data_IF_899153905472
#
_entry.id   IF_899153905472
#
_cell.length_a   1.000
_cell.length_b   1.000
_cell.length_c   1.000
_cell.angle_alpha   90.00
_cell.angle_beta   90.00
_cell.angle_gamma   90.00
#
_symmetry.space_group_name_H-M   'P 1'
#
loop_
_entity.id
_entity.type
_entity.pdbx_description
1 polymer ?
#
# COMPACT_ATOMS: atom_id res chain seq x y z
N UNK A 1 21.56 2.10 -12.65
CA UNK A 1 21.73 2.79 -13.37
C UNK A 1 21.12 3.25 -14.79
N UNK A 2 20.22 3.72 -15.25
CA UNK A 2 19.68 4.26 -15.94
C UNK A 2 20.44 3.80 -17.73
N UNK A 3 20.25 3.28 -18.14
CA UNK A 3 20.66 2.93 -19.18
C UNK A 3 20.46 3.64 -20.73
N UNK A 4 18.72 3.59 -20.79
CA UNK A 4 17.89 4.34 -21.53
C UNK A 4 18.12 6.13 -21.65
N UNK A 5 18.55 6.58 -22.89
CA UNK A 5 19.36 8.03 -22.80
C UNK A 5 17.48 9.10 -22.80
N UNK A 6 16.91 8.14 -22.72
CA UNK A 6 15.36 9.10 -22.74
C UNK A 6 14.79 8.75 -20.91
N UNK A 7 14.82 7.87 -20.51
CA UNK A 7 14.49 7.97 -19.03
C UNK A 7 15.29 9.11 -18.21
N UNK A 8 17.33 8.58 -18.43
CA UNK A 8 17.87 9.14 -17.95
C UNK A 8 17.63 11.17 -18.05
N UNK A 9 17.50 11.66 -19.17
CA UNK A 9 17.60 12.76 -19.76
C UNK A 9 16.15 13.56 -18.98
N UNK A 10 15.08 12.53 -18.68
CA UNK A 10 13.72 12.92 -17.84
C UNK A 10 14.40 12.56 -16.30
N UNK A 11 15.40 11.94 -15.70
CA UNK A 11 15.68 12.13 -14.54
C UNK A 11 16.27 13.09 -14.00
N UNK A 12 17.21 12.77 -15.06
CA UNK A 12 18.46 14.58 -14.73
C UNK A 12 17.09 16.22 -14.52
N UNK A 13 16.40 15.95 -15.72
CA UNK A 13 15.07 16.87 -15.28
C UNK A 13 14.57 17.09 -13.91
N UNK A 14 13.98 16.05 -13.29
CA UNK A 14 13.60 15.77 -12.06
C UNK A 14 14.44 16.24 -10.87
N UNK A 15 16.06 15.70 -10.93
CA UNK A 15 16.95 15.99 -9.99
C UNK A 15 17.11 17.72 -10.00
N UNK A 16 17.44 18.38 -10.86
CA UNK A 16 17.62 19.65 -11.53
C UNK A 16 16.22 20.94 -10.99
N UNK A 17 14.94 20.12 -11.16
CA UNK A 17 14.07 21.24 -10.71
C UNK A 17 13.33 20.70 -9.21
N UNK A 18 13.61 19.62 -8.35
CA UNK A 18 13.26 19.28 -7.02
C UNK A 18 14.79 18.91 -6.34
N UNK A 19 15.47 19.71 -6.61
CA UNK A 19 17.33 19.30 -5.74
C UNK A 19 17.32 18.27 -4.39
N UNK A 20 15.80 18.96 -3.24
CA UNK A 20 15.74 18.57 -1.76
C UNK A 20 14.85 17.49 -2.17
N UNK A 21 14.20 16.93 -2.96
CA UNK A 21 13.27 15.81 -2.59
C UNK A 21 13.60 14.61 -2.80
N UNK A 22 14.75 14.12 -2.33
CA UNK A 22 15.74 12.62 -2.20
C UNK A 22 14.57 11.74 -2.14
N UNK A 23 13.64 11.37 -1.05
CA UNK A 23 12.84 10.47 -1.43
C UNK A 23 11.96 9.99 -2.95
N UNK A 24 11.99 11.20 -3.46
CA UNK A 24 11.50 11.18 -4.56
C UNK A 24 11.79 11.12 -6.10
N UNK A 25 12.89 11.63 -5.58
CA UNK A 25 14.09 11.08 -6.98
C UNK A 25 14.64 9.45 -6.87
N UNK A 26 14.25 8.78 -5.74
CA UNK A 26 14.94 7.31 -5.83
C UNK A 26 13.74 6.85 -6.32
N UNK A 27 12.39 7.25 -6.25
CA UNK A 27 11.13 6.25 -6.38
C UNK A 27 10.71 6.51 -8.14
N UNK A 28 11.09 8.02 -8.40
CA UNK A 28 11.22 8.04 -9.79
C UNK A 28 12.45 7.07 -10.46
N UNK A 29 14.25 7.33 -9.88
CA UNK A 29 14.69 6.45 -10.34
C UNK A 29 14.60 4.99 -10.81
N UNK A 30 13.79 4.48 -9.67
CA UNK A 30 13.36 3.03 -9.61
C UNK A 30 12.49 2.31 -10.42
N UNK A 31 11.22 3.44 -10.82
CA UNK A 31 10.50 3.14 -11.74
C UNK A 31 10.94 3.55 -13.69
N UNK A 32 11.50 4.43 -13.61
CA UNK A 32 12.21 4.65 -14.56
C UNK A 32 13.39 3.65 -15.15
N UNK A 33 13.93 2.58 -14.36
CA UNK A 33 14.77 2.10 -14.54
C UNK A 33 13.88 0.99 -14.87
N UNK A 34 12.68 0.09 -14.18
CA UNK A 34 12.01 -0.58 -14.41
C UNK A 34 11.05 -0.50 -15.94
N UNK A 35 11.07 1.07 -16.64
CA UNK A 35 10.11 0.65 -17.75
C UNK A 35 11.08 0.86 -19.30
N UNK A 36 12.41 0.74 -18.78
CA UNK A 36 13.10 1.27 -19.52
C UNK A 36 12.69 -0.22 -20.91
N UNK A 37 12.51 -1.06 -20.77
CA UNK A 37 12.58 -2.23 -21.52
C UNK A 37 10.70 -1.88 -22.75
N UNK A 38 10.06 -1.11 -21.80
CA UNK A 38 9.28 -0.83 -22.49
C UNK A 38 9.62 0.48 -23.57
N UNK A 39 10.26 1.29 -22.71
CA UNK A 39 10.58 2.99 -23.71
C UNK A 39 11.25 2.51 -24.31
N UNK A 40 12.08 1.63 -24.92
CA UNK A 40 12.70 0.72 -25.99
C UNK A 40 12.07 0.55 -27.39
N UNK A 41 11.32 -0.02 -26.99
CA UNK A 41 10.13 -0.71 -27.82
C UNK A 41 9.23 1.00 -28.22
N UNK A 42 8.87 1.46 -27.45
CA UNK A 42 7.50 2.48 -28.07
C UNK A 42 8.86 3.99 -27.78
N UNK A 43 9.40 4.30 -29.01
CA UNK A 43 9.68 5.42 -29.16
C UNK A 43 8.89 6.51 -29.75
N UNK A 44 7.35 6.73 -29.54
CA UNK A 44 6.28 7.60 -29.82
C UNK A 44 5.97 8.42 -28.27
N UNK A 45 6.29 7.19 -27.42
CA UNK A 45 6.16 7.73 -25.99
C UNK A 45 7.63 9.13 -25.80
N UNK A 46 8.64 8.92 -26.43
CA UNK A 46 9.31 10.57 -26.24
C UNK A 46 8.82 11.54 -26.86
N UNK A 47 8.33 11.17 -28.15
CA UNK A 47 7.92 12.36 -29.15
C UNK A 47 6.47 12.84 -28.32
N UNK A 48 5.95 12.62 -27.83
CA UNK A 48 4.30 13.04 -26.76
C UNK A 48 5.04 13.35 -25.51
N UNK A 49 6.78 13.05 -25.16
CA UNK A 49 6.71 14.03 -23.93
C UNK A 49 5.83 13.16 -22.55
N UNK A 50 6.23 11.50 -22.93
CA UNK A 50 5.14 10.89 -22.15
C UNK A 50 5.86 10.79 -20.06
N UNK A 51 7.10 10.30 -20.73
CA UNK A 51 7.63 10.40 -19.16
C UNK A 51 7.80 11.81 -18.68
N UNK A 52 7.79 12.73 -19.01
CA UNK A 52 8.53 14.09 -18.24
C UNK A 52 6.83 14.41 -17.93
N UNK A 53 5.41 14.27 -18.36
CA UNK A 53 4.07 14.31 -17.60
C UNK A 53 3.90 13.38 -16.79
N UNK A 54 4.56 12.28 -16.77
CA UNK A 54 4.35 11.31 -16.20
C UNK A 54 4.84 11.34 -14.28
N UNK A 55 6.32 11.67 -14.76
CA UNK A 55 7.08 12.27 -13.42
C UNK A 55 6.40 13.53 -13.29
N UNK A 56 6.00 14.51 -13.33
CA UNK A 56 5.23 15.56 -13.08
C UNK A 56 3.95 15.69 -12.56
N UNK A 57 3.55 15.70 -11.08
CA UNK A 57 2.31 15.27 -10.50
C UNK A 57 1.48 16.84 -11.10
N UNK A 58 0.17 16.17 -11.59
CA UNK A 58 -0.88 17.19 -12.50
C UNK A 58 -0.89 18.28 -11.19
N UNK A 59 -1.25 18.51 -10.17
CA UNK A 59 -1.31 19.64 -9.08
C UNK A 59 -0.84 19.28 -7.66
N UNK A 60 -0.22 20.38 -7.11
CA UNK A 60 0.34 20.14 -6.04
C UNK A 60 -0.84 21.39 -5.01
N UNK A 61 -1.00 21.02 -3.99
CA UNK A 61 -1.64 21.98 -3.36
C UNK A 61 -1.02 21.74 -1.79
N UNK A 62 -1.03 23.00 -1.03
CA UNK A 62 -0.32 23.33 0.15
C UNK A 62 -0.97 24.81 0.84
N UNK A 63 -1.52 23.73 2.17
CA UNK A 63 -2.15 24.99 2.91
C UNK A 63 -1.67 24.90 4.15
N UNK A 64 -2.11 26.67 4.89
CA UNK A 64 -2.03 25.84 6.31
C UNK A 64 -3.38 25.81 6.98
N UNK A 65 -2.65 25.16 8.20
CA UNK A 65 -3.90 24.17 9.15
C UNK A 65 -3.26 25.29 10.42
N UNK A 66 -4.85 25.67 10.52
CA UNK A 66 -4.63 26.64 12.52
C UNK A 66 -5.71 25.91 13.08
N UNK A 67 -5.62 25.84 14.29
CA UNK A 67 -6.36 25.03 15.01
C UNK A 67 -5.73 24.84 16.85
N UNK A 68 -6.65 24.81 17.87
CA UNK A 68 -6.34 25.54 18.86
C UNK A 68 -5.97 23.72 19.87
N UNK A 69 -5.51 23.76 20.56
CA UNK A 69 -5.09 22.52 21.39
C UNK A 69 -6.25 22.81 22.91
N UNK A 70 -6.32 21.90 23.77
CA UNK A 70 -7.17 21.52 24.66
C UNK A 70 -6.72 22.60 25.90
N UNK A 71 -5.31 23.18 26.27
CA UNK A 71 -5.21 24.77 26.52
C UNK A 71 -5.39 25.81 25.89
N UNK A 72 -6.61 26.38 25.07
CA UNK A 72 -6.42 27.33 23.94
C UNK A 72 -5.39 27.81 23.38
N UNK A 73 -4.23 27.58 23.39
CA UNK A 73 -2.95 27.51 22.58
C UNK A 73 -3.34 27.25 20.94
N UNK A 74 -3.15 28.50 20.08
CA UNK A 74 -3.31 28.10 18.43
C UNK A 74 -1.58 27.39 18.38
N UNK A 75 -2.64 26.46 17.42
CA UNK A 75 -1.21 25.92 16.81
C UNK A 75 -1.46 25.86 15.34
N UNK A 76 -0.58 25.56 14.68
CA UNK A 76 -0.75 25.86 13.34
C UNK A 76 0.37 24.55 12.70
N UNK A 77 -0.11 23.71 11.47
CA UNK A 77 0.73 23.07 11.06
C UNK A 77 0.08 23.08 9.42
N UNK A 78 0.88 22.27 8.89
CA UNK A 78 1.12 22.49 7.25
C UNK A 78 0.45 21.21 6.62
N UNK A 79 -0.16 21.67 5.80
CA UNK A 79 -1.69 20.47 4.69
C UNK A 79 -1.00 20.83 3.50
N UNK A 80 -1.33 19.25 2.60
CA UNK A 80 -0.87 18.95 1.53
C UNK A 80 -1.77 17.95 0.67
N UNK A 81 -1.54 18.32 -0.43
CA UNK A 81 -2.54 17.50 -1.68
C UNK A 81 -1.64 17.26 -2.37
N UNK A 82 -1.60 16.29 -2.97
CA UNK A 82 -0.53 16.13 -4.03
C UNK A 82 -1.53 15.14 -5.34
N UNK A 83 -1.91 15.99 -6.15
CA UNK A 83 -3.02 15.11 -7.33
C UNK A 83 -2.07 14.86 -8.19
N UNK A 84 -1.80 13.56 -8.54
CA UNK A 84 -0.24 12.95 -9.52
C UNK A 84 -0.59 13.07 -10.38
N UNK A 85 -1.96 11.82 -10.69
CA UNK A 85 -2.15 11.58 -12.13
C UNK A 85 -3.49 11.30 -12.36
N UNK A 86 -4.50 11.88 -13.14
CA UNK A 86 -5.67 11.46 -13.15
C UNK A 86 -6.49 10.53 -14.36
N UNK A 87 -5.25 10.28 -15.41
CA UNK A 87 -5.88 9.90 -16.97
C UNK A 87 -6.32 8.52 -16.96
N UNK A 88 -6.42 7.75 -15.64
CA UNK A 88 -7.20 6.57 -15.55
C UNK A 88 -8.52 6.83 -14.47
N UNK A 89 -8.79 7.56 -14.02
CA UNK A 89 -9.80 8.16 -12.82
C UNK A 89 -9.31 9.07 -11.78
N UNK A 90 -10.23 9.77 -11.36
CA UNK A 90 -10.34 10.61 -10.13
C UNK A 90 -8.97 9.71 -9.24
N UNK A 91 -8.57 10.78 -8.88
CA UNK A 91 -6.54 11.38 -7.79
C UNK A 91 -7.19 9.90 -6.93
N UNK A 92 -6.64 9.36 -6.17
CA UNK A 92 -7.09 8.33 -5.07
C UNK A 92 -5.74 8.13 -4.78
N UNK A 93 -5.73 8.11 -3.14
CA UNK A 93 -4.56 7.52 -1.91
C UNK A 93 -5.20 8.46 -0.69
N UNK A 94 -4.39 7.46 0.62
CA UNK A 94 -4.26 7.76 1.21
C UNK A 94 -4.16 9.94 2.33
N UNK A 95 -4.49 10.42 3.20
CA UNK A 95 -3.60 11.17 3.79
C UNK A 95 -3.12 10.81 5.03
N UNK A 96 -1.71 11.19 5.44
CA UNK A 96 -0.95 10.75 6.49
C UNK A 96 -0.77 11.45 7.35
N UNK A 97 -0.99 11.41 8.50
CA UNK A 97 -0.83 12.42 9.71
C UNK A 97 0.54 12.08 10.33
N UNK A 98 1.78 12.97 10.76
CA UNK A 98 2.93 12.30 10.72
C UNK A 98 4.06 13.56 11.13
N UNK A 99 4.52 13.98 12.04
CA UNK A 99 5.81 14.92 12.05
C UNK A 99 6.77 14.66 10.56
N UNK A 100 7.01 14.04 10.16
CA UNK A 100 7.97 13.37 8.82
C UNK A 100 7.41 13.73 8.00
N UNK A 101 5.87 14.43 7.70
CA UNK A 101 5.54 14.83 6.73
C UNK A 101 5.67 15.77 5.59
N UNK A 102 6.64 15.34 4.66
CA UNK A 102 6.87 16.76 3.66
C UNK A 102 6.58 16.29 2.07
N UNK A 103 6.91 17.48 1.72
CA UNK A 103 6.18 17.44 0.25
C UNK A 103 7.22 16.34 -0.60
N UNK A 104 8.02 16.32 -0.31
CA UNK A 104 8.92 15.23 -1.30
C UNK A 104 8.60 13.30 -0.89
N UNK A 105 8.32 13.28 0.37
CA UNK A 105 7.22 12.27 0.75
C UNK A 105 6.09 11.90 -0.06
N UNK A 106 5.38 12.82 0.20
CA UNK A 106 3.85 12.64 -0.23
C UNK A 106 4.23 12.72 -2.21
N UNK A 107 5.15 13.75 -2.79
CA UNK A 107 5.20 12.99 -3.83
C UNK A 107 5.59 12.07 -4.51
N UNK A 108 6.64 11.37 -3.87
CA UNK A 108 7.19 9.38 -3.63
C UNK A 108 5.53 8.82 -3.53
N UNK A 109 5.39 8.97 -2.54
CA UNK A 109 3.81 7.81 -2.31
C UNK A 109 2.77 8.64 -3.34
N UNK A 110 2.81 9.62 -3.60
CA UNK A 110 1.64 9.99 -5.13
C UNK A 110 1.87 9.46 -6.19
N UNK A 111 3.33 9.24 -6.45
CA UNK A 111 4.02 8.74 -7.73
C UNK A 111 3.78 7.18 -7.74
N UNK A 112 3.86 6.72 -6.77
CA UNK A 112 3.70 4.74 -6.50
C UNK A 112 2.67 4.79 -7.04
N UNK A 113 1.67 5.57 -6.12
CA UNK A 113 0.22 5.55 -6.23
C UNK A 113 -0.27 5.07 -7.26
N UNK A 114 -0.26 5.71 -8.04
CA UNK A 114 -0.49 6.08 -9.76
C UNK A 114 -0.67 4.50 -9.90
N UNK A 115 0.59 4.12 -9.96
CA UNK A 115 1.29 2.82 -10.43
C UNK A 115 0.01 1.48 -9.52
N UNK A 116 0.29 1.57 -8.74
CA UNK A 116 -0.72 0.64 -7.42
C UNK A 116 -2.02 0.63 -8.13
N UNK A 117 -2.45 2.16 -8.20
CA UNK A 117 -3.99 1.96 -8.66
C UNK A 117 -4.36 1.30 -10.10
N UNK A 118 -3.42 1.94 -10.63
CA UNK A 118 -3.67 0.94 -12.18
C UNK A 118 -4.00 -0.67 -12.08
N UNK A 119 -3.17 -0.87 -11.64
CA UNK A 119 -3.09 -2.50 -11.10
C UNK A 119 -4.54 -3.41 -10.94
N UNK A 120 -5.05 -2.54 -10.15
CA UNK A 120 -6.43 -3.21 -9.77
C UNK A 120 -7.68 -2.85 -10.80
N UNK A 121 -6.86 -2.40 -12.07
CA UNK A 121 -8.10 -2.48 -13.09
C UNK A 121 -9.21 -1.44 -12.93
N UNK A 122 -9.48 -1.04 -11.45
CA UNK A 122 -10.45 0.18 -11.69
C UNK A 122 -10.22 1.41 -11.94
N UNK A 123 -11.36 2.72 -12.71
CA UNK A 123 -11.02 3.74 -12.81
C UNK A 123 -11.04 4.74 -11.62
N UNK A 124 -9.30 4.75 -11.19
CA UNK A 124 -9.03 5.40 -9.91
C UNK A 124 -7.43 5.88 -10.73
N UNK A 125 -7.41 7.06 -10.43
CA UNK A 125 -5.68 7.90 -10.49
C UNK A 125 -5.28 7.63 -9.61
N UNK A 126 -3.95 8.32 -9.25
CA UNK A 126 -3.18 8.40 -8.19
C UNK A 126 -3.46 10.10 -7.30
N UNK A 127 -2.93 10.23 -6.04
CA UNK A 127 -2.58 10.99 -5.31
C UNK A 127 -1.85 10.50 -3.83
N UNK A 128 -2.00 11.87 -3.53
CA UNK A 128 -1.05 11.35 -1.71
C UNK A 128 -1.74 12.80 -1.33
N UNK A 129 -1.98 12.48 0.08
CA UNK A 129 -1.91 14.25 1.09
C UNK A 129 -1.55 14.13 2.54
N UNK A 130 -1.41 14.97 3.21
CA UNK A 130 -1.32 14.64 4.72
C UNK A 130 -0.85 16.19 5.18
N UNK A 131 -0.21 15.91 6.34
CA UNK A 131 0.15 16.93 7.15
C UNK A 131 1.33 16.68 7.87
N UNK A 132 2.00 17.58 8.93
CA UNK A 132 3.40 17.41 9.43
C UNK A 132 2.42 17.45 11.32
N UNK A 133 1.15 16.76 11.42
CA UNK A 133 0.37 16.95 12.52
C UNK A 133 0.72 15.80 13.07
N UNK A 134 0.82 15.43 14.56
CA UNK A 134 0.96 14.05 15.27
C UNK A 134 -0.22 13.75 15.69
N UNK A 135 -1.02 12.80 15.20
CA UNK A 135 -1.78 13.23 16.24
C UNK A 135 -1.91 12.00 17.59
N UNK A 136 -0.69 11.78 17.84
CA UNK A 136 -0.06 10.21 18.68
C UNK A 136 -0.38 11.33 19.99
N UNK A 137 -1.14 10.88 21.05
CA UNK A 137 -1.12 11.31 22.34
C UNK A 137 -2.19 12.90 22.51
N UNK A 138 -2.81 13.04 21.52
CA UNK A 138 -4.11 13.80 21.63
C UNK A 138 -4.95 13.73 21.40
N UNK A 139 -5.74 14.83 22.22
CA UNK A 139 -7.58 14.52 22.55
C UNK A 139 -8.28 13.60 21.19
N UNK A 140 -9.16 13.27 21.51
CA UNK A 140 -10.42 13.26 20.11
C UNK A 140 -10.59 14.69 19.77
N UNK A 141 -11.14 15.70 20.66
CA UNK A 141 -11.73 16.85 20.69
C UNK A 141 -10.05 17.91 19.98
N UNK A 142 -9.02 17.48 20.12
CA UNK A 142 -7.79 17.91 19.48
C UNK A 142 -7.50 17.37 17.97
N UNK A 143 -7.73 16.11 17.95
CA UNK A 143 -7.80 16.04 16.45
C UNK A 143 -9.38 16.11 15.70
N UNK A 144 -9.97 16.29 15.97
CA UNK A 144 -11.46 17.01 15.60
C UNK A 144 -10.80 18.05 15.42
N UNK A 145 -10.76 18.88 16.16
CA UNK A 145 -10.79 20.51 15.38
C UNK A 145 -9.56 20.72 14.52
N UNK A 146 -8.62 19.78 14.30
CA UNK A 146 -7.38 19.62 13.42
C UNK A 146 -7.98 19.23 12.00
N UNK A 147 -8.97 18.04 11.96
CA UNK A 147 -9.41 17.41 11.00
C UNK A 147 -10.38 18.36 10.20
N UNK A 148 -11.38 19.13 11.00
CA UNK A 148 -12.05 20.23 10.83
C UNK A 148 -11.58 21.47 10.13
N UNK A 149 -10.43 21.92 10.62
CA UNK A 149 -9.48 23.00 10.02
C UNK A 149 -9.26 22.23 8.69
N UNK A 150 -8.28 21.20 8.84
CA UNK A 150 -7.64 20.40 7.49
C UNK A 150 -8.45 20.47 6.10
N UNK A 151 -9.54 20.02 6.28
CA UNK A 151 -10.82 19.90 5.64
C UNK A 151 -11.49 21.24 5.52
N UNK A 152 -11.46 22.49 5.91
CA UNK A 152 -11.40 23.34 5.59
C UNK A 152 -11.03 23.94 4.05
N UNK A 153 -9.94 23.31 4.13
CA UNK A 153 -9.08 24.18 2.73
C UNK A 153 -9.00 22.80 1.73
N UNK A 154 -9.14 21.77 2.00
CA UNK A 154 -8.88 20.63 1.58
C UNK A 154 -10.71 20.81 0.49
N UNK A 155 -11.44 20.81 1.13
CA UNK A 155 -13.09 20.41 0.24
C UNK A 155 -12.88 21.26 -0.95
N UNK A 156 -11.93 21.66 -1.01
CA UNK A 156 -11.63 22.86 -2.42
C UNK A 156 -11.60 21.92 -3.83
N UNK A 157 -10.65 20.84 -3.12
CA UNK A 157 -9.98 20.74 -4.41
C UNK A 157 -10.16 18.89 -4.52
N UNK A 158 -11.28 18.64 -3.43
CA UNK A 158 -11.83 17.15 -3.26
C UNK A 158 -13.14 17.22 -3.79
N UNK A 159 -13.27 15.77 -4.17
CA UNK A 159 -15.15 15.35 -4.41
C UNK A 159 -15.49 13.94 -4.86
N UNK A 160 -16.19 13.45 -5.26
CA UNK A 160 -16.54 12.14 -5.43
C UNK A 160 -16.16 11.58 -6.61
N UNK A 161 -15.91 12.28 -7.85
CA UNK A 161 -15.44 11.99 -9.20
C UNK A 161 -13.82 13.41 -10.02
N UNK A 162 -13.55 13.39 -8.37
CA UNK A 162 -12.13 14.52 -9.05
C UNK A 162 -11.08 14.25 -7.70
N UNK A 163 -11.32 13.99 -6.73
CA UNK A 163 -9.99 12.99 -5.73
C UNK A 163 -10.98 12.47 -4.68
N UNK A 164 -10.02 11.56 -4.41
CA UNK A 164 -11.09 11.02 -3.43
C UNK A 164 -9.81 10.40 -2.25
N UNK A 165 -9.95 11.11 -1.18
CA UNK A 165 -9.04 10.72 -0.28
C UNK A 165 -9.07 9.21 0.84
N UNK A 166 -7.97 8.95 1.33
CA UNK A 166 -8.10 7.95 2.07
C UNK A 166 -7.89 7.82 3.28
N UNK A 167 -7.78 6.54 4.17
CA UNK A 167 -6.61 6.77 5.31
C UNK A 167 -5.45 6.53 5.17
N UNK A 168 -4.47 6.60 6.20
CA UNK A 168 -3.03 6.53 5.82
C UNK A 168 -2.40 6.22 7.18
N UNK A 169 -1.24 5.93 7.26
CA UNK A 169 -0.40 6.06 9.23
C UNK A 169 -1.17 7.55 9.78
N UNK A 170 -1.49 7.44 11.15
CA UNK A 170 -2.01 8.50 11.62
C UNK A 170 -3.29 8.78 11.10
N UNK A 171 -3.81 8.69 10.47
CA UNK A 171 -5.06 8.52 9.89
C UNK A 171 -6.40 7.54 9.35
N UNK A 172 -6.96 7.13 10.86
CA UNK A 172 -7.44 6.10 11.02
C UNK A 172 -9.32 6.34 10.72
N UNK A 173 -9.88 5.30 10.97
CA UNK A 173 -11.62 5.80 10.76
C UNK A 173 -11.85 6.44 11.44
N UNK A 174 -11.80 7.40 12.75
CA UNK A 174 -11.98 8.47 13.47
C UNK A 174 -11.64 9.73 12.88
N UNK A 175 -10.26 9.42 12.16
CA UNK A 175 -10.08 10.68 11.78
C UNK A 175 -10.54 10.91 10.30
N UNK A 176 -10.94 9.86 9.68
CA UNK A 176 -11.65 10.11 8.34
C UNK A 176 -13.46 10.20 8.67
N UNK A 177 -14.11 10.25 10.04
CA UNK A 177 -15.49 10.52 10.28
C UNK A 177 -15.35 11.56 10.70
N UNK A 178 -14.49 12.42 11.33
CA UNK A 178 -14.28 13.93 11.58
C UNK A 178 -13.91 14.89 10.11
N UNK A 179 -13.32 13.98 9.10
CA UNK A 179 -13.01 15.17 8.11
C UNK A 179 -14.44 14.37 6.89
N UNK A 180 -14.68 13.64 6.97
CA UNK A 180 -16.56 13.22 6.28
C UNK A 180 -17.05 14.51 6.62
N UNK A 181 -17.40 14.25 8.05
CA UNK A 181 -18.49 15.35 8.97
C UNK A 181 -18.46 16.65 8.47
N UNK A 182 -17.20 17.23 8.24
CA UNK A 182 -16.60 18.85 7.95
C UNK A 182 -17.02 18.96 6.72
N UNK A 183 -16.69 17.58 5.59
CA UNK A 183 -16.66 18.22 4.18
C UNK A 183 -18.61 18.22 3.65
N UNK A 184 -19.34 17.38 4.20
CA UNK A 184 -20.74 17.01 4.43
C UNK A 184 -21.22 18.60 4.31
N UNK A 185 -20.57 19.18 5.80
CA UNK A 185 -21.24 20.75 6.41
C UNK A 185 -20.68 21.43 5.46
N UNK A 186 -19.53 21.81 5.00
CA UNK A 186 -19.06 22.95 3.85
C UNK A 186 -19.97 23.16 2.65
N UNK A 187 -19.97 21.42 2.53
CA UNK A 187 -20.83 21.02 0.50
C UNK A 187 -22.05 21.15 0.61
N UNK A 188 -22.49 20.95 2.50
CA UNK A 188 -24.01 20.37 2.16
C UNK A 188 -23.98 19.27 1.28
N UNK A 189 -23.19 18.54 1.00
CA UNK A 189 -23.88 17.05 0.11
C UNK A 189 -23.37 15.83 0.83
N UNK A 190 -24.43 14.45 0.74
CA UNK A 190 -23.70 13.32 1.25
C UNK A 190 -23.40 12.30 -0.12
N UNK A 191 -21.85 12.22 -0.29
CA UNK A 191 -21.07 11.93 -1.35
C UNK A 191 -19.81 11.20 -1.21
N UNK A 192 -19.59 9.79 -1.92
CA UNK A 192 -18.63 9.01 -1.74
C UNK A 192 -17.05 10.13 -1.45
N UNK A 193 -16.83 11.18 -0.85
CA UNK A 193 -15.47 12.07 -1.15
C UNK A 193 -14.30 10.93 -0.61
N UNK A 194 -14.47 10.03 0.42
CA UNK A 194 -13.59 9.80 1.42
C UNK A 194 -13.77 8.34 0.76
N UNK A 195 -12.74 7.23 1.70
CA UNK A 195 -12.82 6.17 2.15
C UNK A 195 -12.43 5.58 3.16
N UNK A 196 -12.50 4.32 3.76
CA UNK A 196 -12.45 4.06 4.73
C UNK A 196 -13.58 4.85 5.94
N UNK A 197 -14.65 5.04 5.31
CA UNK A 197 -15.85 5.59 6.09
C UNK A 197 -16.32 4.40 7.07
N UNK A 198 -16.91 4.54 8.41
CA UNK A 198 -17.34 3.64 8.67
C UNK A 198 -18.68 3.31 8.22
N UNK A 199 -19.43 2.31 8.13
CA UNK A 199 -20.85 1.47 7.81
C UNK A 199 -22.01 2.12 7.53
N UNK A 200 -21.91 2.68 8.80
CA UNK A 200 -23.79 3.66 8.90
C UNK A 200 -23.41 4.75 8.52
N UNK A 201 -22.43 5.03 7.63
CA UNK A 201 -22.22 6.37 6.34
C UNK A 201 -21.49 6.14 4.95
N UNK A 202 -21.62 5.46 4.42
CA UNK A 202 -21.12 4.41 3.36
C UNK A 202 -19.75 4.09 3.06
N UNK A 203 -19.18 3.05 4.59
CA UNK A 203 -18.24 2.56 4.37
C UNK A 203 -18.33 1.15 3.73
N UNK A 204 -17.35 0.20 2.99
CA UNK A 204 -17.43 -0.88 2.91
C UNK A 204 -16.93 -2.12 3.72
N UNK A 205 -17.68 -3.32 3.62
CA UNK A 205 -17.34 -4.57 4.60
C UNK A 205 -16.09 -4.86 3.61
N UNK A 206 -15.73 -5.92 4.47
CA UNK A 206 -14.41 -6.69 3.73
C UNK A 206 -13.17 -5.32 3.84
N UNK A 207 -12.64 -4.20 4.40
CA UNK A 207 -12.07 -3.48 4.21
C UNK A 207 -10.96 -3.25 5.08
N UNK A 208 -11.00 -3.42 6.16
CA UNK A 208 -9.98 -4.25 7.34
C UNK A 208 -9.21 -5.37 6.86
N UNK A 209 -10.08 -6.38 6.34
CA UNK A 209 -9.43 -7.36 5.82
C UNK A 209 -8.98 -7.04 4.73
N UNK A 210 -9.00 -6.56 3.72
CA UNK A 210 -8.57 -6.16 2.31
C UNK A 210 -6.91 -6.69 1.91
N UNK A 211 -6.48 -6.23 2.80
CA UNK A 211 -4.68 -5.93 2.68
C UNK A 211 -3.98 -7.26 2.82
N UNK A 212 -4.40 -7.98 3.78
CA UNK A 212 -4.08 -9.22 4.41
C UNK A 212 -4.64 -10.06 3.26
N UNK A 213 -5.87 -10.42 2.95
CA UNK A 213 -6.18 -10.96 2.13
C UNK A 213 -6.10 -11.46 0.90
N UNK A 214 -6.02 -9.70 0.44
CA UNK A 214 -5.33 -9.47 -1.15
C UNK A 214 -4.05 -10.23 -1.06
N UNK A 215 -2.87 -10.24 -0.43
CA UNK A 215 -1.86 -10.77 -0.68
C UNK A 215 -2.39 -12.08 -0.51
N UNK A 216 -3.11 -12.62 0.05
CA UNK A 216 -2.72 -14.41 -0.13
C UNK A 216 -4.05 -14.68 -1.32
N UNK A 217 -4.32 -14.17 -1.49
CA UNK A 217 -5.16 -14.45 -3.19
C UNK A 217 -4.39 -14.25 -4.16
N UNK A 218 -3.63 -12.83 -4.05
CA UNK A 218 -2.14 -12.89 -5.18
C UNK A 218 -1.37 -14.07 -4.80
N UNK A 219 -0.88 -14.21 -3.63
CA UNK A 219 0.48 -15.24 -3.77
C UNK A 219 -0.04 -16.94 -3.63
N UNK A 220 -1.39 -16.84 -3.39
CA UNK A 220 -1.97 -18.63 -3.96
C UNK A 220 -2.11 -18.58 -5.18
N UNK A 221 -2.36 -17.62 -6.31
CA UNK A 221 -2.21 -17.55 -7.90
C UNK A 221 -1.11 -17.79 -8.11
N UNK A 222 0.08 -17.21 -7.19
CA UNK A 222 1.47 -17.06 -7.82
C UNK A 222 1.89 -18.74 -7.77
N UNK A 223 1.79 -19.35 -6.48
CA UNK A 223 1.71 -20.63 -6.12
C UNK A 223 1.01 -21.88 -6.71
N UNK A 224 -0.32 -21.32 -7.35
CA UNK A 224 -1.06 -22.65 -8.02
C UNK A 224 0.08 -22.84 -9.14
N UNK A 225 0.07 -21.31 -9.55
CA UNK A 225 1.21 -21.10 -11.18
C UNK A 225 2.69 -22.20 -11.45
N UNK A 226 3.05 -22.65 -10.26
CA UNK A 226 4.62 -22.77 -9.51
C UNK A 226 3.97 -24.28 -9.54
N UNK A 227 2.82 -24.56 -9.33
CA UNK A 227 2.50 -26.10 -8.92
C UNK A 227 2.35 -26.37 -7.19
N UNK A 228 2.45 -25.37 -6.86
CA UNK A 228 2.21 -25.06 -5.13
C UNK A 228 1.02 -24.73 -4.58
N UNK A 229 1.07 -24.53 -3.12
CA UNK A 229 -0.16 -24.21 -2.14
C UNK A 229 -0.31 -23.58 -1.53
N UNK A 230 -0.86 -23.06 -0.79
CA UNK A 230 -0.90 -23.22 1.03
C UNK A 230 -1.38 -24.09 1.82
N UNK A 231 -1.95 -25.10 1.28
CA UNK A 231 -2.50 -26.38 1.86
C UNK A 231 -0.82 -26.95 2.48
N UNK A 232 -0.93 -27.15 3.59
CA UNK A 232 0.28 -27.71 4.20
C UNK A 232 1.25 -27.24 4.75
N UNK A 233 1.52 -25.67 4.13
CA UNK A 233 2.95 -25.11 4.00
C UNK A 233 2.81 -24.23 5.16
N UNK A 234 3.96 -24.62 5.85
CA UNK A 234 3.99 -23.35 6.97
C UNK A 234 4.50 -22.01 6.09
N UNK A 235 4.06 -20.91 7.29
CA UNK A 235 4.00 -19.40 7.13
C UNK A 235 4.76 -18.60 8.08
N UNK A 236 5.84 -17.93 7.96
CA UNK A 236 5.98 -17.39 8.52
C UNK A 236 5.47 -15.46 8.53
N UNK A 237 4.77 -14.81 9.05
CA UNK A 237 4.21 -13.87 9.68
C UNK A 237 4.94 -12.66 10.11
N UNK A 238 5.71 -11.68 9.31
CA UNK A 238 6.00 -10.48 10.26
C UNK A 238 4.92 -9.59 10.65
N UNK A 239 4.99 -8.71 11.70
CA UNK A 239 3.88 -7.97 12.75
C UNK A 239 3.05 -8.55 13.35
N UNK A 240 1.91 -7.86 13.89
CA UNK A 240 0.81 -7.83 14.64
C UNK A 240 -0.27 -6.84 14.39
N UNK A 241 -0.15 -6.58 13.25
CA UNK A 241 -0.95 -4.95 13.27
C UNK A 241 -2.22 -6.12 11.85
N UNK A 242 -2.74 -4.90 11.27
CA UNK A 242 -4.30 -5.54 10.64
C UNK A 242 -3.86 -6.20 9.34
N UNK A 243 -2.60 -5.81 8.31
CA UNK A 243 -2.25 -6.46 7.55
C UNK A 243 -1.92 -8.09 7.67
N UNK A 244 -0.95 -8.17 8.99
CA UNK A 244 -0.92 -9.29 9.34
C UNK A 244 -1.34 -10.43 9.97
N UNK A 245 -2.44 -9.91 10.25
CA UNK A 245 -3.69 -10.42 11.19
C UNK A 245 -4.11 -11.17 9.79
N UNK A 246 -4.84 -10.80 8.89
CA UNK A 246 -5.96 -10.58 8.22
C UNK A 246 -4.61 -11.75 6.99
N UNK A 247 -3.90 -11.31 7.12
CA UNK A 247 -3.02 -12.61 6.01
C UNK A 247 -2.80 -13.92 7.16
N UNK A 248 -2.72 -13.81 8.13
CA UNK A 248 -2.91 -15.07 9.14
C UNK A 248 -4.00 -15.33 9.00
N UNK A 249 -5.17 -15.00 9.02
CA UNK A 249 -6.25 -15.72 8.78
C UNK A 249 -6.63 -16.10 7.76
N UNK A 250 -6.63 -15.19 6.46
CA UNK A 250 -6.94 -16.00 5.39
C UNK A 250 -5.94 -17.03 4.81
N UNK A 251 -4.20 -17.08 5.21
CA UNK A 251 -3.12 -18.10 4.86
C UNK A 251 -3.52 -19.26 5.68
N UNK A 252 -4.29 -19.31 6.86
CA UNK A 252 -4.83 -20.34 7.53
C UNK A 252 -6.00 -20.94 6.91
N UNK A 253 -6.74 -20.02 6.61
CA UNK A 253 -8.33 -20.42 5.77
C UNK A 253 -8.13 -21.27 4.54
N UNK A 254 -6.54 -21.18 4.05
CA UNK A 254 -6.03 -21.84 2.81
C UNK A 254 -5.23 -23.13 2.79
N UNK A 255 -5.28 -23.39 4.38
CA UNK A 255 -4.76 -24.67 4.77
C UNK A 255 -3.52 -24.76 4.92
N UNK A 256 -2.60 -23.22 5.25
CA UNK A 256 -1.54 -23.06 6.07
C UNK A 256 -1.17 -23.27 7.28
N UNK A 257 0.12 -23.45 7.76
CA UNK A 257 -0.12 -23.48 8.92
C UNK A 257 1.24 -22.45 9.15
N UNK A 258 0.55 -21.13 9.76
CA UNK A 258 0.79 -20.19 10.59
C UNK A 258 1.92 -19.82 11.69
N UNK A 259 3.49 -19.98 11.34
CA UNK A 259 3.82 -20.45 12.85
C UNK A 259 4.70 -18.92 13.19
N UNK A 260 4.68 -17.36 12.78
CA UNK A 260 5.12 -16.69 13.58
C UNK A 260 4.59 -15.31 13.44
N UNK A 261 4.54 -14.71 14.17
CA UNK A 261 4.03 -13.23 14.09
C UNK A 261 4.77 -12.34 15.04
N UNK A 262 4.79 -10.91 14.91
CA UNK A 262 5.97 -10.11 15.58
C UNK A 262 5.53 -8.57 16.00
N UNK A 263 6.07 -7.93 16.79
CA UNK A 263 5.75 -6.61 16.59
C UNK A 263 7.33 -5.88 17.14
N UNK A 264 7.50 -4.56 17.08
CA UNK A 264 8.69 -4.01 17.19
C UNK A 264 9.56 -4.04 18.38
N UNK A 265 9.43 -5.23 19.64
CA UNK A 265 10.24 -5.40 20.17
C UNK A 265 10.61 -7.17 19.59
N UNK A 266 10.14 -7.81 19.45
CA UNK A 266 10.01 -8.94 19.14
C UNK A 266 9.22 -10.32 18.31
N UNK A 267 10.07 -11.58 18.41
CA UNK A 267 8.25 -12.19 17.37
C UNK A 267 8.29 -13.58 18.41
N UNK A 268 6.93 -14.24 18.13
CA UNK A 268 6.46 -15.15 19.00
C UNK A 268 6.95 -16.46 17.48
N UNK A 269 7.26 -17.44 18.13
CA UNK A 269 7.45 -18.68 17.41
C UNK A 269 6.18 -19.94 17.83
N UNK A 270 5.02 -19.67 17.22
CA UNK A 270 4.24 -21.31 17.76
C UNK A 270 4.48 -22.21 16.64
N UNK A 271 5.36 -23.74 17.00
CA UNK A 271 5.88 -24.26 15.95
C UNK A 271 4.01 -25.59 15.90
N UNK A 272 3.18 -25.17 16.71
CA UNK A 272 1.85 -25.72 16.68
C UNK A 272 0.46 -24.82 15.54
N UNK A 273 1.08 -24.24 15.31
CA UNK A 273 0.56 -22.99 14.63
C UNK A 273 -0.05 -21.88 15.38
N UNK A 274 0.09 -20.45 14.95
CA UNK A 274 -0.51 -19.47 16.17
C UNK A 274 -2.10 -19.56 15.91
N UNK A 275 -2.28 -19.11 17.06
CA UNK A 275 -4.03 -18.65 17.88
C UNK A 275 -4.24 -17.32 17.54
N UNK A 276 -4.79 -17.02 16.56
CA UNK A 276 -5.27 -15.76 15.74
C UNK A 276 -6.26 -15.33 16.34
N UNK A 277 -7.12 -15.90 17.61
CA UNK A 277 -8.20 -15.51 18.79
C UNK A 277 -7.56 -14.59 19.54
N UNK A 278 -6.21 -15.44 20.02
CA UNK A 278 -5.41 -15.07 21.34
C UNK A 278 -4.71 -13.07 20.43
N UNK A 279 -4.22 -13.87 19.41
CA UNK A 279 -3.18 -12.48 18.97
C UNK A 279 -4.51 -11.36 18.61
N UNK A 280 -5.71 -11.12 18.37
CA UNK A 280 -6.40 -10.64 18.10
C UNK A 280 -6.99 -10.34 19.45
N UNK A 281 -7.14 -11.09 20.36
CA UNK A 281 -7.70 -10.14 21.65
C UNK A 281 -6.46 -9.46 22.16
N UNK A 282 -5.23 -10.04 22.45
CA UNK A 282 -4.07 -9.06 22.71
C UNK A 282 -3.81 -8.00 21.90
N UNK A 283 -3.86 -7.64 20.40
CA UNK A 283 -3.58 -6.79 19.91
C UNK A 283 -4.68 -5.62 19.76
N UNK A 284 -6.01 -5.63 19.27
CA UNK A 284 -7.25 -5.32 19.00
C UNK A 284 -7.64 -4.57 20.09
N UNK A 285 -7.69 -5.37 21.18
CA UNK A 285 -8.69 -5.57 22.36
C UNK A 285 -8.27 -4.88 23.61
N UNK A 286 -6.84 -5.57 23.60
CA UNK A 286 -6.26 -5.22 25.06
C UNK A 286 -4.86 -4.43 24.95
N UNK A 287 -4.05 -3.81 23.78
CA UNK A 287 -3.53 -3.54 23.03
C UNK A 287 -2.37 -3.23 23.80
N UNK A 288 -1.77 -4.56 24.15
CA UNK A 288 -0.63 -5.31 24.78
C UNK A 288 0.51 -5.67 23.27
N UNK A 289 1.87 -6.36 24.04
CA UNK A 289 2.84 -6.56 23.22
C UNK A 289 2.41 -7.80 22.64
N UNK A 290 3.10 -8.18 21.66
CA UNK A 290 2.87 -9.81 21.22
C UNK A 290 3.64 -10.89 22.20
N UNK A 291 4.65 -10.22 22.95
CA UNK A 291 5.16 -11.02 24.09
C UNK A 291 4.14 -11.74 24.79
N UNK A 292 3.51 -11.48 25.14
CA UNK A 292 2.22 -11.77 26.30
C UNK A 292 1.48 -13.15 25.72
N UNK A 293 1.54 -13.21 24.03
CA UNK A 293 1.22 -14.77 23.73
C UNK A 293 1.51 -15.81 24.16
N UNK A 294 2.55 -15.71 24.98
CA UNK A 294 3.88 -16.77 25.58
C UNK A 294 3.29 -17.36 27.16
N UNK A 295 2.79 -16.12 27.46
CA UNK A 295 1.90 -16.74 29.52
C UNK A 295 0.55 -17.34 28.66
N UNK A 296 -0.14 -17.58 27.66
CA UNK A 296 -1.31 -18.46 27.33
C UNK A 296 -0.97 -19.58 26.88
N UNK A 297 0.19 -19.76 25.91
CA UNK A 297 0.42 -20.79 24.84
C UNK A 297 1.29 -20.90 25.14
N UNK A 298 2.50 -21.80 26.65
CA UNK A 298 3.63 -21.98 26.61
C UNK A 298 4.40 -22.88 25.86
N UNK A 299 3.87 -23.64 25.13
CA UNK A 299 4.34 -24.66 24.15
C UNK A 299 5.07 -23.21 23.16
N UNK A 300 4.59 -22.02 22.96
CA UNK A 300 5.16 -21.08 21.86
C UNK A 300 6.40 -20.88 22.60
N UNK A 301 7.49 -19.66 21.60
CA UNK A 301 8.71 -19.15 22.44
C UNK A 301 8.22 -17.64 21.26
N UNK A 302 9.31 -16.81 22.56
CA UNK A 302 9.07 -15.62 22.69
C UNK A 302 10.61 -15.44 22.19
N UNK A 303 11.05 -14.53 21.01
CA UNK A 303 12.43 -14.58 20.69
C UNK A 303 12.48 -12.08 20.99
N UNK A 304 13.24 -11.95 21.67
CA UNK A 304 13.76 -10.18 21.31
C UNK A 304 14.01 -10.16 20.21
N UNK A 305 13.83 -9.13 19.56
CA UNK A 305 14.32 -8.64 18.24
C UNK A 305 13.55 -9.30 17.02
N UNK A 306 12.73 -7.96 16.22
CA UNK A 306 12.10 -8.63 15.29
C UNK A 306 12.02 -8.88 13.83
N UNK A 307 13.52 -8.73 13.59
CA UNK A 307 14.28 -9.50 12.82
C UNK A 307 14.37 -11.02 12.71
N UNK A 308 14.91 -11.47 14.22
CA UNK A 308 14.94 -12.94 14.00
C UNK A 308 13.62 -13.64 13.72
N UNK A 309 12.14 -13.36 12.76
CA UNK A 309 11.37 -13.89 12.75
C UNK A 309 11.78 -14.67 10.88
N UNK A 310 12.75 -13.97 10.50
CA UNK A 310 13.13 -14.81 9.13
C UNK A 310 13.88 -15.46 9.58
N UNK A 311 14.59 -16.00 10.72
CA UNK A 311 14.98 -17.29 10.63
C UNK A 311 14.69 -18.52 11.27
N UNK A 312 13.48 -18.40 11.18
CA UNK A 312 12.51 -19.25 11.37
C UNK A 312 11.90 -20.18 10.17
N UNK A 313 12.12 -21.71 9.72
CA UNK A 313 12.04 -22.45 8.67
C UNK A 313 10.90 -22.44 8.52
N UNK A 314 10.52 -21.70 7.60
CA UNK A 314 9.26 -21.53 6.20
C UNK A 314 9.67 -21.93 4.84
N UNK A 315 7.91 -22.29 4.68
CA UNK A 315 7.93 -22.45 3.04
C UNK A 315 7.16 -21.31 2.88
N UNK A 316 6.64 -20.17 3.30
CA UNK A 316 6.29 -19.24 2.52
C UNK A 316 6.62 -18.39 3.45
N UNK A 317 7.37 -16.73 3.07
CA UNK A 317 7.43 -15.93 4.13
C UNK A 317 6.34 -14.06 3.58
N UNK A 318 5.45 -14.34 4.72
CA UNK A 318 5.25 -12.93 4.63
C UNK A 318 5.65 -11.29 5.56
N UNK A 319 6.11 -10.80 4.82
CA UNK A 319 6.27 -9.08 5.24
C UNK A 319 5.53 -8.62 5.74
N UNK A 320 4.64 -8.22 6.95
CA UNK A 320 3.35 -7.32 6.87
C UNK A 320 3.73 -6.59 7.77
N UNK A 321 5.09 -6.39 8.47
CA UNK A 321 4.94 -5.14 9.43
C UNK A 321 5.88 -3.67 8.95
N UNK A 322 6.63 -3.59 8.70
CA UNK A 322 7.58 -2.33 8.17
C UNK A 322 8.33 -2.08 6.99
N UNK A 323 8.29 -1.08 6.31
CA UNK A 323 9.65 -0.71 5.27
C UNK A 323 10.91 -1.29 6.07
N UNK A 324 11.41 -2.10 4.95
CA UNK A 324 13.45 -2.54 5.21
C UNK A 324 13.40 -3.28 6.47
N UNK A 325 12.49 -3.97 6.75
CA UNK A 325 12.41 -5.12 7.55
C UNK A 325 13.05 -6.98 7.53
N UNK A 326 13.19 -6.65 5.98
CA UNK A 326 13.08 -8.30 5.47
C UNK A 326 14.83 -7.22 4.59
N UNK A 327 16.11 -7.55 5.37
CA UNK A 327 17.16 -7.47 4.78
C UNK A 327 18.18 -8.70 4.00
N UNK A 328 19.10 -8.00 3.55
CA UNK A 328 20.18 -9.67 2.80
C UNK A 328 20.45 -10.41 3.49
N UNK A 329 20.51 -10.16 5.07
CA UNK A 329 20.83 -11.55 6.05
C UNK A 329 19.68 -12.28 6.20
N UNK A 330 17.95 -11.69 6.46
CA UNK A 330 16.68 -12.63 6.53
C UNK A 330 16.74 -13.60 4.73
N UNK A 331 17.27 -12.45 3.85
CA UNK A 331 16.82 -13.19 2.49
C UNK A 331 17.62 -14.73 2.77
N UNK A 332 18.97 -14.32 3.23
CA UNK A 332 19.83 -15.50 2.95
C UNK A 332 19.42 -16.46 3.78
N UNK A 333 19.03 -16.09 5.11
CA UNK A 333 18.34 -17.04 5.93
C UNK A 333 17.19 -17.78 5.25
N UNK A 334 16.07 -16.82 4.87
CA UNK A 334 14.93 -17.57 4.32
C UNK A 334 15.20 -18.77 3.08
N UNK A 335 16.31 -18.62 2.25
CA UNK A 335 16.72 -19.43 1.23
C UNK A 335 17.48 -20.85 1.62
N UNK A 336 18.11 -20.10 2.53
CA UNK A 336 19.16 -21.58 3.50
C UNK A 336 18.46 -22.36 4.40
N UNK A 337 16.85 -22.13 4.57
CA UNK A 337 15.70 -22.68 5.29
C UNK A 337 14.89 -23.11 4.36
N UNK A 338 15.00 -23.18 2.45
CA UNK A 338 14.21 -23.80 2.03
C UNK A 338 12.93 -22.84 1.94
N UNK A 339 13.11 -21.85 2.15
CA UNK A 339 11.21 -21.09 1.85
C UNK A 339 11.83 -20.99 0.51
N UNK A 340 10.45 -20.89 -0.67
CA UNK A 340 10.09 -20.52 -1.78
C UNK A 340 9.56 -19.64 -2.58
N UNK A 341 9.00 -18.99 -1.40
CA UNK A 341 7.90 -18.43 -2.02
C UNK A 341 8.24 -16.93 -0.79
N UNK A 342 7.93 -15.76 -1.08
CA UNK A 342 8.01 -14.01 -0.50
C UNK A 342 7.18 -12.94 -1.29
N UNK A 343 6.28 -12.93 -0.38
CA UNK A 343 4.80 -12.13 -0.63
C UNK A 343 5.02 -11.01 0.39
N UNK A 344 5.30 -9.46 -0.38
CA UNK A 344 5.14 -8.50 0.58
C UNK A 344 3.87 -7.72 1.02
N UNK A 345 3.26 -8.24 1.98
CA UNK A 345 2.13 -7.38 2.46
C UNK A 345 2.46 -5.97 3.02
N UNK A 346 3.34 -5.53 3.92
CA UNK A 346 3.62 -3.94 4.08
C UNK A 346 4.53 -3.29 2.86
N UNK A 347 4.74 -2.06 2.60
CA UNK A 347 4.97 -1.14 1.83
C UNK A 347 6.64 -1.31 2.19
N UNK A 348 6.86 -1.42 0.76
CA UNK A 348 8.59 -1.93 0.66
C UNK A 348 9.32 -2.63 1.66
N UNK A 349 8.98 -3.51 2.32
CA UNK A 349 9.48 -4.26 3.17
C UNK A 349 10.64 -4.88 2.79
N UNK A 350 10.65 -4.78 1.71
CA UNK A 350 12.41 -6.04 1.35
C UNK A 350 13.15 -4.73 0.84
N UNK A 351 14.59 -4.92 0.99
CA UNK A 351 15.32 -4.29 0.91
C UNK A 351 15.95 -4.43 -0.92
N UNK A 352 16.45 -3.18 -1.26
CA UNK A 352 16.76 -4.24 -3.02
C UNK A 352 18.21 -5.00 -3.45
N UNK A 353 18.75 -5.16 -2.26
CA UNK A 353 19.70 -6.31 -2.47
C UNK A 353 19.06 -7.43 -2.11
N UNK A 354 18.36 -7.61 -1.08
CA UNK A 354 17.36 -8.71 -0.26
C UNK A 354 16.43 -8.98 -1.95
N UNK A 355 15.61 -8.26 -2.04
CA UNK A 355 14.73 -8.99 -3.76
C UNK A 355 15.81 -9.30 -4.16
N UNK A 356 16.85 -8.40 -5.11
CA UNK A 356 18.12 -9.31 -6.06
C UNK A 356 18.33 -10.45 -5.83
N UNK A 357 19.04 -10.96 -4.57
CA UNK A 357 19.26 -12.40 -3.84
C UNK A 357 18.04 -13.05 -4.01
N UNK A 358 16.60 -12.73 -3.35
CA UNK A 358 15.70 -13.75 -3.20
C UNK A 358 15.48 -14.04 -5.03
N UNK A 359 15.57 -13.29 -5.99
CA UNK A 359 15.13 -13.34 -7.35
C UNK A 359 16.13 -14.39 -7.70
N UNK A 360 17.73 -14.28 -7.49
CA UNK A 360 18.87 -14.94 -8.03
C UNK A 360 18.99 -16.41 -7.37
N UNK A 361 17.88 -16.70 -6.43
CA UNK A 361 18.04 -17.97 -6.20
C UNK A 361 16.48 -18.40 -6.47
N UNK A 362 15.95 -18.12 -7.26
CA UNK A 362 14.63 -18.63 -7.41
C UNK A 362 13.23 -18.82 -6.36
N UNK A 363 13.51 -17.59 -5.76
CA UNK A 363 12.18 -17.61 -4.76
C UNK A 363 11.09 -17.06 -5.95
N UNK A 364 9.92 -17.30 -5.80
CA UNK A 364 8.50 -17.13 -6.03
C UNK A 364 8.58 -15.69 -5.31
N UNK A 365 8.69 -14.53 -5.95
CA UNK A 365 8.85 -12.57 -4.84
C UNK A 365 7.61 -12.25 -5.35
N UNK A 366 6.42 -11.65 -4.82
CA UNK A 366 5.53 -11.21 -5.03
C UNK A 366 5.63 -9.51 -4.32
N UNK A 367 6.17 -8.65 -5.16
CA UNK A 367 6.02 -7.29 -5.00
C UNK A 367 5.22 -6.56 -4.38
N UNK A 368 5.59 -5.21 -3.05
CA UNK A 368 4.73 -5.22 -2.33
C UNK A 368 3.46 -4.17 -3.39
N UNK A 369 3.77 -3.41 -4.95
CA UNK A 369 2.40 -2.79 -4.75
C UNK A 369 1.44 -3.54 -5.92
N UNK A 370 2.04 -5.05 -5.89
CA UNK A 370 0.65 -5.95 -6.70
C UNK A 370 0.34 -6.49 -5.71
N UNK A 371 0.83 -7.32 -5.08
CA UNK A 371 0.56 -8.23 -3.40
C UNK A 371 -0.62 -7.08 -2.33
N UNK A 372 0.17 -6.26 -2.06
CA UNK A 372 -0.54 -5.52 -0.92
C UNK A 372 -1.73 -4.33 -1.75
N UNK A 373 -2.13 -4.74 -2.81
CA UNK A 373 -3.14 -3.76 -3.47
C UNK A 373 -4.65 -3.98 -3.37
N UNK A 374 -4.99 -4.93 -2.41
CA UNK A 374 -6.33 -5.25 -2.15
C UNK A 374 -6.71 -3.90 -0.73
N UNK A 375 -6.19 -3.03 -0.25
CA UNK A 375 -6.23 -1.94 0.34
C UNK A 375 -7.30 -1.06 -0.19
N UNK A 376 -6.28 -0.84 -1.64
CA UNK A 376 -7.24 -0.16 -2.19
C UNK A 376 -8.13 -0.45 -3.05
N UNK A 377 -8.02 -1.60 -3.61
CA UNK A 377 -9.13 -1.86 -4.65
C UNK A 377 -10.25 -2.65 -3.82
N UNK A 378 -10.31 -3.00 -2.56
CA UNK A 378 -11.76 -2.26 -1.70
C UNK A 378 -11.97 -0.92 -1.38
N UNK A 379 -10.85 0.06 -1.38
CA UNK A 379 -11.47 1.76 -1.22
C UNK A 379 -12.11 1.88 -2.79
N UNK A 380 -11.39 1.12 -3.87
CA UNK A 380 -12.44 1.40 -5.17
C UNK A 380 -13.55 0.91 -5.46
N UNK A 381 -13.88 0.14 -4.53
CA UNK A 381 -15.22 -0.80 -4.89
C UNK A 381 -16.05 -0.51 -3.52
N UNK A 382 -15.56 0.59 -2.17
CA UNK A 382 -16.63 0.99 -1.40
C UNK A 382 -16.85 2.71 -2.77
N UNK A 383 -15.92 2.99 -3.32
CA UNK A 383 -16.57 4.47 -4.42
C UNK A 383 -17.23 3.69 -5.47
N UNK A 384 -17.49 2.63 -5.49
CA UNK A 384 -18.11 2.10 -6.84
C UNK A 384 -19.82 2.21 -5.61
N UNK A 385 -19.76 1.42 -4.64
CA UNK A 385 -20.91 1.31 -3.46
C UNK A 385 -21.73 2.55 -3.35
N UNK A 386 -20.53 3.38 -3.34
CA UNK A 386 -21.09 4.51 -2.87
C UNK A 386 -21.34 6.21 -3.70
N UNK A 387 -21.35 5.64 -5.26
CA UNK A 387 -22.43 5.70 -6.74
C UNK A 387 -23.34 5.14 -6.97
N UNK A 388 -23.38 3.75 -6.53
CA UNK A 388 -24.67 3.42 -6.67
C UNK A 388 -25.61 3.30 -5.71
N UNK A 389 -25.30 4.28 -4.16
CA UNK A 389 -25.71 3.88 -3.28
C UNK A 389 -26.32 2.87 -2.76
N UNK A 390 -25.64 1.79 -2.89
CA UNK A 390 -25.87 0.44 -2.31
C UNK A 390 -24.86 -0.03 -1.50
N UNK A 391 -24.86 -0.98 -0.84
CA UNK A 391 -24.19 -1.64 0.01
C UNK A 391 -24.09 -2.84 -0.13
N UNK A 392 -22.41 -3.88 -0.60
CA UNK A 392 -22.64 -4.81 -0.77
C UNK A 392 -22.47 -5.88 0.55
N UNK A 393 -22.94 -7.36 0.77
CA UNK A 393 -22.38 -8.17 1.65
C UNK A 393 -20.73 -8.27 1.47
N UNK A 394 -20.61 -8.93 2.99
CA UNK A 394 -19.02 -9.41 3.07
C UNK A 394 -18.96 -10.04 1.78
N UNK A 395 -19.45 -11.12 1.36
CA UNK A 395 -19.00 -12.00 0.36
C UNK A 395 -18.89 -11.25 -1.27
N UNK A 396 -19.70 -10.55 -1.47
CA UNK A 396 -19.87 -9.72 -2.43
C UNK A 396 -18.35 -9.69 -2.97
N UNK A 397 -17.95 -8.14 -1.68
CA UNK A 397 -17.21 -7.83 -1.57
C UNK A 397 -15.81 -8.41 -1.84
N UNK A 398 -15.62 -9.74 -1.19
CA UNK A 398 -14.56 -10.49 -0.81
C UNK A 398 -14.61 -11.19 -2.27
N UNK A 399 -15.29 -11.51 -3.13
CA UNK A 399 -15.20 -12.50 -4.50
C UNK A 399 -14.56 -11.53 -5.37
N UNK A 400 -15.40 -9.91 -5.23
CA UNK A 400 -14.63 -9.06 -6.10
C UNK A 400 -13.17 -8.78 -6.07
N UNK A 401 -12.81 -9.01 -4.63
CA UNK A 401 -11.19 -8.59 -3.81
C UNK A 401 -10.59 -9.27 -4.50
N UNK A 402 -11.00 -10.95 -4.49
CA UNK A 402 -10.34 -11.85 -4.81
C UNK A 402 -10.13 -11.86 -6.44
N UNK A 403 -10.78 -11.78 -7.26
CA UNK A 403 -11.27 -11.30 -8.95
C UNK A 403 -9.71 -10.43 -8.90
N UNK A 404 -10.43 -9.34 -8.47
CA UNK A 404 -9.11 -8.27 -8.76
C UNK A 404 -7.34 -8.57 -8.42
N UNK A 405 -7.29 -9.30 -7.16
CA UNK A 405 -6.05 -9.64 -7.26
C UNK A 405 -5.33 -10.44 -7.90
N UNK A 406 -6.54 -11.77 -8.23
CA UNK A 406 -5.76 -12.54 -9.64
C UNK A 406 -5.36 -12.28 -10.79
N UNK A 407 -6.74 -11.07 -11.35
CA UNK A 407 -6.22 -10.33 -12.22
C UNK A 407 -5.19 -9.37 -11.90
N UNK A 408 -4.73 -8.72 -11.32
CA UNK A 408 -3.22 -8.48 -10.90
C UNK A 408 -1.78 -9.28 -11.14
N UNK A 409 -2.00 -10.55 -10.43
CA UNK A 409 -1.20 -11.04 -10.86
C UNK A 409 -0.76 -11.64 -12.22
N UNK A 410 -2.01 -12.32 -12.92
CA UNK A 410 -2.24 -12.68 -14.19
C UNK A 410 -1.60 -11.34 -15.14
N UNK A 411 -2.00 -9.90 -15.07
CA UNK A 411 -1.49 -8.85 -15.80
C UNK A 411 -0.20 -8.84 -15.85
N UNK A 412 1.11 -9.03 -14.44
CA UNK A 412 2.01 -8.78 -14.27
C UNK A 412 2.61 -9.72 -14.67
N UNK A 413 2.26 -11.19 -14.48
CA UNK A 413 3.29 -12.35 -15.29
C UNK A 413 3.25 -11.90 -16.50
N UNK A 414 2.22 -11.47 -17.23
CA UNK A 414 2.26 -11.86 -18.50
C UNK A 414 2.97 -10.69 -19.26
N UNK A 415 2.65 -9.43 -18.51
CA UNK A 415 3.57 -8.65 -19.16
C UNK A 415 5.23 -8.65 -18.68
N UNK A 416 5.69 -9.26 -17.54
CA UNK A 416 6.76 -9.97 -17.61
C UNK A 416 7.59 -10.54 -18.59
N UNK A 417 6.66 -11.57 -19.16
CA UNK A 417 6.77 -13.17 -20.07
C UNK A 417 7.25 -11.98 -21.15
N UNK A 418 5.97 -11.18 -21.99
CA UNK A 418 5.60 -10.27 -22.87
C UNK A 418 6.94 -9.26 -23.21
N UNK A 419 7.96 -8.87 -21.54
CA UNK A 419 9.14 -8.06 -21.77
C UNK A 419 10.02 -9.01 -21.86
N UNK A 420 9.87 -9.75 -22.15
CA UNK A 420 11.39 -11.26 -21.87
C UNK A 420 11.88 -11.61 -20.44
N UNK A 421 10.98 -11.33 -19.51
CA UNK A 421 11.34 -11.35 -18.42
C UNK A 421 10.61 -12.01 -17.13
N UNK A 422 9.96 -13.41 -17.86
CA UNK A 422 9.34 -14.42 -17.40
C UNK A 422 9.79 -14.28 -15.54
N UNK A 423 8.72 -14.00 -14.88
CA UNK A 423 8.78 -14.47 -13.50
C UNK A 423 9.31 -13.42 -12.75
N UNK A 424 10.23 -12.56 -12.85
CA UNK A 424 10.23 -11.36 -12.78
C UNK A 424 9.13 -10.28 -12.66
N UNK A 425 8.00 -10.77 -11.46
CA UNK A 425 6.93 -9.74 -11.50
C UNK A 425 7.10 -8.63 -10.62
N UNK A 426 8.06 -8.42 -10.56
CA UNK A 426 8.31 -6.58 -9.85
C UNK A 426 8.17 -5.63 -11.35
N UNK A 427 9.22 -6.13 -12.47
CA UNK A 427 8.73 -5.67 -13.65
C UNK A 427 8.20 -5.57 -14.12
N UNK A 428 7.10 -6.75 -14.37
CA UNK A 428 5.63 -6.81 -14.60
C UNK A 428 4.91 -5.93 -14.19
N UNK A 429 4.69 -5.93 -13.13
CA UNK A 429 3.55 -4.99 -12.19
C UNK A 429 3.94 -3.26 -12.49
N UNK A 430 5.35 -3.12 -12.89
CA UNK A 430 5.46 -1.73 -13.15
C UNK A 430 5.42 -1.36 -14.55
N UNK A 431 5.49 -2.54 -15.21
CA UNK A 431 5.65 -2.09 -16.60
C UNK A 431 3.32 -2.00 -17.06
N UNK A 432 2.70 -3.76 -16.49
CA UNK A 432 1.59 -3.55 -16.61
C UNK A 432 0.99 -2.44 -16.30
N UNK A 433 1.39 -2.01 -14.39
CA UNK A 433 0.74 -0.34 -14.40
C UNK A 433 1.01 0.79 -15.20
N UNK A 434 1.79 1.01 -15.72
CA UNK A 434 2.41 2.25 -16.68
C UNK A 434 1.89 1.92 -18.03
N UNK A 435 1.55 0.79 -18.75
CA UNK A 435 1.12 0.62 -19.93
C UNK A 435 -0.44 1.58 -20.14
N UNK A 436 -1.47 0.78 -18.85
CA UNK A 436 -2.88 1.20 -19.12
C UNK A 436 -2.71 3.48 -18.95
N UNK A 437 -1.42 3.42 -18.00
CA UNK A 437 -1.74 5.13 -17.87
C UNK A 437 -0.93 5.82 -18.67
N UNK A 438 0.01 5.22 -19.58
CA UNK A 438 0.44 5.51 -20.85
C UNK A 438 -0.73 5.70 -22.18
N UNK A 439 -1.14 4.31 -22.15
CA UNK A 439 -2.34 4.62 -23.13
C UNK A 439 -3.46 5.41 -22.85
N UNK A 440 -3.41 6.00 -21.88
CA UNK A 440 -4.82 6.74 -21.33
C UNK A 440 -4.45 8.20 -21.91
N UNK A 441 -3.40 8.66 -21.53
CA UNK A 441 -2.27 9.60 -21.79
C UNK A 441 -2.30 10.17 -22.97
N UNK A 442 -1.96 9.24 -23.76
CA UNK A 442 -1.84 9.11 -25.38
C UNK A 442 -2.87 9.33 -25.78
N UNK A 443 -4.15 8.81 -25.32
CA UNK A 443 -5.59 8.82 -26.12
C UNK A 443 -6.12 10.03 -25.89
N UNK A 444 -5.74 10.47 -24.52
CA UNK A 444 -6.03 11.92 -24.42
C UNK A 444 -5.36 13.25 -24.57
N UNK A 445 -4.35 12.94 -25.21
CA UNK A 445 -3.56 14.33 -25.84
C UNK A 445 -2.91 14.57 -24.37
N UNK A 446 -2.34 16.08 -25.30
CA UNK A 446 -1.21 16.66 -24.15
C UNK A 446 -2.33 17.62 -23.69
N UNK A 447 -2.60 17.33 -22.10
CA UNK A 447 -3.47 18.21 -21.43
C UNK A 447 -3.45 18.37 -19.68
#
# INVERSE_FOLDING_TARGET
>A
MLNNEYCKRVYDKVLARDPEQKEFHQAVLEVLEGLEPMVERHPEMEKAGLLERFVEPERVVTFRVPWTDDNGKVQVNRGYRVQFNSAIGPYKGGLRFHPTVNLSILKFLGFEQVLKNSLTGLPIGGGKGGSDFDPKGKSDAEVMRFCQSFMTELFKYIGPDTDVPAGDIGVGAREIGYLFGQYKRLRNEFTGVLTGKGLSYGGSLARTEATGYGLCYFADNMLKNAGRSFEGAKVAISGSGNVAIYACEKATALGAKVVTMSDSNGFVHDPNGIDLALVKQLKEVERKRIREYVTVRPEAEYHEGCSGVWQVPCDIALPCATQNELRLDGAKALVANGCYCVAEGANMPSTPDAIAYLQSHGILFAPAKASNAGGVATSGLEMSQNSLRLSWTFEEVDERLHNIMVNIYHSAAATAEKYGMKGNLVAGANIAGFEKIASAMMSQGIV
#
